data_IF_855801579870
#
_entry.id   IF_855801579870
#
_cell.length_a   1.000
_cell.length_b   1.000
_cell.length_c   1.000
_cell.angle_alpha   90.00
_cell.angle_beta   90.00
_cell.angle_gamma   90.00
#
_symmetry.space_group_name_H-M   'P 1'
#
loop_
_entity.id
_entity.type
_entity.pdbx_description
1 polymer ?
#
# COMPACT_ATOMS: atom_id res chain seq x y z
N UNK A 1 8.78 23.35 37.57
CA UNK A 1 8.33 23.27 36.27
C UNK A 1 7.85 24.59 35.62
N UNK A 2 8.54 25.60 35.28
CA UNK A 2 7.42 26.72 34.80
C UNK A 2 7.28 26.76 33.42
N UNK A 3 6.05 26.17 32.78
CA UNK A 3 5.61 26.45 31.36
C UNK A 3 5.98 27.47 30.80
N UNK A 4 6.90 27.73 30.08
CA UNK A 4 6.87 28.51 29.17
C UNK A 4 5.66 29.25 28.02
N UNK A 5 5.75 30.64 28.49
CA UNK A 5 4.97 31.12 27.96
C UNK A 5 4.49 31.78 26.62
N UNK A 6 3.55 30.47 25.96
CA UNK A 6 3.42 30.16 24.66
C UNK A 6 3.17 31.50 23.76
N UNK A 7 4.16 32.09 23.81
CA UNK A 7 3.80 33.76 22.64
C UNK A 7 4.26 33.74 21.80
N UNK A 8 5.26 32.50 20.46
CA UNK A 8 5.91 32.69 19.95
C UNK A 8 5.59 31.18 19.12
N UNK A 9 5.63 31.35 17.57
CA UNK A 9 5.44 29.91 16.80
C UNK A 9 6.50 29.26 17.45
N UNK A 10 8.10 29.80 17.34
CA UNK A 10 8.87 28.99 17.90
C UNK A 10 9.12 28.24 18.95
N UNK A 11 8.41 28.95 19.99
CA UNK A 11 7.66 28.71 21.52
C UNK A 11 6.81 27.51 21.54
N UNK A 12 5.64 27.72 20.65
CA UNK A 12 4.84 26.61 20.95
C UNK A 12 5.02 25.39 20.21
N UNK A 13 6.57 25.15 19.05
CA UNK A 13 6.70 24.02 18.55
C UNK A 13 7.83 23.32 19.55
N UNK A 14 8.45 24.16 20.61
CA UNK A 14 9.62 23.78 21.05
C UNK A 14 8.41 22.80 22.47
N UNK A 15 7.63 23.56 22.86
CA UNK A 15 6.88 23.07 23.97
C UNK A 15 6.18 22.10 23.44
N UNK A 16 5.55 21.82 22.06
CA UNK A 16 4.77 20.83 21.24
C UNK A 16 6.04 19.45 21.63
N UNK A 17 7.39 19.50 21.26
CA UNK A 17 8.17 18.85 21.12
C UNK A 17 8.74 18.27 22.47
N UNK A 18 8.17 18.63 23.64
CA UNK A 18 8.20 18.50 25.16
C UNK A 18 7.07 17.21 25.31
N UNK A 19 6.61 17.28 24.54
CA UNK A 19 5.11 16.35 24.89
C UNK A 19 5.41 15.04 23.84
N UNK A 20 5.09 14.22 24.76
CA UNK A 20 5.74 12.74 23.84
C UNK A 20 4.65 12.65 22.42
N UNK A 21 3.16 12.93 22.67
CA UNK A 21 2.38 12.84 21.85
C UNK A 21 2.35 13.82 20.50
N UNK A 22 2.75 14.97 20.68
CA UNK A 22 2.93 16.30 20.12
C UNK A 22 4.47 15.78 19.13
N UNK A 23 5.35 15.17 19.58
CA UNK A 23 6.64 15.00 18.95
C UNK A 23 6.13 14.18 18.49
N UNK A 24 5.63 12.95 18.61
CA UNK A 24 5.13 11.89 17.75
C UNK A 24 4.63 11.98 16.21
N UNK A 25 3.19 13.18 16.46
CA UNK A 25 2.93 13.84 15.18
C UNK A 25 3.80 14.59 14.01
N UNK A 26 4.68 15.42 15.74
CA UNK A 26 5.17 16.57 14.41
C UNK A 26 6.70 16.07 13.54
N UNK A 27 7.10 14.81 14.66
CA UNK A 27 8.24 14.47 13.58
C UNK A 27 8.13 12.65 13.01
N UNK A 28 6.70 13.14 12.78
CA UNK A 28 6.48 11.71 11.45
C UNK A 28 7.24 11.74 10.45
N UNK A 29 7.77 10.92 10.02
CA UNK A 29 8.82 11.18 9.05
C UNK A 29 8.10 10.86 8.00
N UNK A 30 6.98 10.19 7.78
CA UNK A 30 6.17 9.71 6.77
C UNK A 30 5.65 11.27 6.55
N UNK A 31 4.69 11.93 7.43
CA UNK A 31 3.85 13.18 7.17
C UNK A 31 4.71 14.16 6.06
N UNK A 32 4.29 14.73 5.61
CA UNK A 32 4.93 16.16 4.51
C UNK A 32 3.70 16.92 4.13
N UNK A 33 2.55 17.07 4.84
CA UNK A 33 1.30 18.41 5.41
C UNK A 33 1.48 18.44 6.47
N UNK A 34 0.79 19.52 6.98
CA UNK A 34 0.88 19.85 8.59
C UNK A 34 -0.46 20.76 8.38
N UNK A 35 -1.47 20.58 9.37
CA UNK A 35 -2.97 21.47 9.56
C UNK A 35 -2.48 22.00 10.51
N UNK A 36 -3.13 23.33 10.98
CA UNK A 36 -3.17 23.51 12.04
C UNK A 36 -4.68 24.41 11.93
N UNK A 37 -5.43 24.21 12.76
CA UNK A 37 -6.74 24.76 13.89
C UNK A 37 -6.58 24.88 14.78
N UNK A 38 -7.73 26.34 15.02
CA UNK A 38 -8.25 26.60 16.00
C UNK A 38 -9.83 25.83 16.37
N UNK A 39 -9.48 25.19 17.78
CA UNK A 39 -10.46 24.92 18.00
C UNK A 39 -11.12 25.68 19.56
N UNK A 40 -12.26 26.60 19.41
CA UNK A 40 -12.45 27.44 20.74
C UNK A 40 -14.14 27.61 20.70
N UNK A 41 -13.92 27.79 22.11
CA UNK A 41 -15.68 28.21 22.70
C UNK A 41 -15.53 29.12 23.72
N UNK A 42 -16.23 30.13 23.60
CA UNK A 42 -16.48 31.56 24.36
C UNK A 42 -16.19 31.39 25.90
N UNK A 43 -16.75 29.99 26.20
CA UNK A 43 -16.76 29.30 27.80
C UNK A 43 -15.43 28.86 27.82
N UNK A 44 -14.74 28.23 26.87
CA UNK A 44 -13.67 26.66 27.42
C UNK A 44 -12.47 27.77 26.43
N UNK A 45 -12.13 29.17 25.97
CA UNK A 45 -10.68 29.18 25.47
C UNK A 45 -10.83 28.39 24.28
N UNK A 46 -9.12 28.98 23.90
CA UNK A 46 -8.96 28.49 22.66
C UNK A 46 -8.36 27.72 22.70
N UNK A 47 -8.08 26.60 21.69
CA UNK A 47 -7.31 25.55 21.32
C UNK A 47 -6.18 25.11 20.17
N UNK A 48 -4.92 25.37 19.89
CA UNK A 48 -4.86 24.95 18.44
C UNK A 48 -4.66 23.03 18.58
N UNK A 49 -5.21 23.19 17.13
CA UNK A 49 -5.27 21.38 16.58
C UNK A 49 -4.19 21.28 15.66
N UNK A 50 -3.32 20.64 15.83
CA UNK A 50 -2.49 20.29 15.10
C UNK A 50 -1.93 18.46 14.42
N UNK A 51 -2.17 19.03 13.28
CA UNK A 51 -2.39 17.19 12.66
C UNK A 51 -1.35 17.22 11.48
N UNK A 52 -0.57 15.95 11.25
CA UNK A 52 0.04 15.71 10.32
C UNK A 52 -0.24 15.05 9.03
N UNK A 53 -0.31 14.97 8.10
CA UNK A 53 -1.11 14.32 6.97
C UNK A 53 0.14 13.46 5.57
N UNK A 54 0.20 12.21 6.17
CA UNK A 54 1.02 11.86 4.47
C UNK A 54 0.26 11.78 3.41
N UNK A 55 -0.12 12.94 2.53
CA UNK A 55 -0.31 12.83 1.13
C UNK A 55 0.71 11.81 0.20
N UNK A 56 -0.12 11.59 -0.75
CA UNK A 56 0.87 10.55 -1.76
C UNK A 56 1.60 11.46 -2.58
N UNK A 57 1.95 12.66 -2.24
CA UNK A 57 2.76 13.39 -2.86
C UNK A 57 4.26 12.88 -3.45
N UNK A 58 5.07 11.83 -3.06
CA UNK A 58 6.10 11.08 -3.02
C UNK A 58 5.75 9.80 -3.79
N UNK A 59 5.43 10.20 -5.30
CA UNK A 59 4.89 8.80 -5.89
C UNK A 59 6.77 7.82 -6.34
N UNK A 60 6.56 7.15 -5.15
CA UNK A 60 7.74 6.15 -5.78
C UNK A 60 6.80 4.39 -5.19
N UNK A 61 6.26 4.50 -6.61
CA UNK A 61 5.57 2.93 -6.76
C UNK A 61 6.54 1.68 -6.67
N UNK A 62 7.78 1.83 -6.69
CA UNK A 62 8.62 0.71 -6.12
C UNK A 62 9.01 0.45 -4.71
N UNK A 63 8.58 1.82 -4.35
CA UNK A 63 9.20 1.53 -2.67
C UNK A 63 7.40 1.05 -1.94
N UNK A 64 6.69 1.45 -2.51
CA UNK A 64 4.89 0.75 -2.56
C UNK A 64 4.90 -0.55 -3.09
N UNK A 65 5.22 -1.14 -4.18
CA UNK A 65 5.31 -2.46 -4.25
C UNK A 65 6.64 -3.21 -3.61
N UNK A 66 7.61 -2.97 -3.49
CA UNK A 66 8.07 -3.31 -2.00
C UNK A 66 7.88 -3.10 -0.95
N UNK A 67 7.07 -2.51 -0.24
CA UNK A 67 6.24 -2.46 1.06
C UNK A 67 5.36 -4.34 0.90
N UNK A 68 4.27 -4.12 -0.08
CA UNK A 68 3.74 -4.87 -0.61
C UNK A 68 3.79 -6.33 -0.48
N UNK A 69 5.22 -6.77 -1.27
CA UNK A 69 6.16 -7.89 -0.89
C UNK A 69 6.46 -8.23 0.40
N UNK A 70 7.10 -7.17 1.06
CA UNK A 70 7.09 -7.31 2.09
C UNK A 70 6.15 -8.00 3.47
N UNK A 71 5.10 -7.39 3.25
CA UNK A 71 3.38 -7.87 3.80
C UNK A 71 3.46 -9.25 3.74
N UNK A 72 3.06 -9.47 1.96
CA UNK A 72 2.88 -10.75 1.43
C UNK A 72 3.93 -12.07 2.04
N UNK A 73 5.33 -11.34 2.36
CA UNK A 73 6.49 -12.45 2.58
C UNK A 73 6.02 -12.85 4.35
N UNK A 74 5.78 -11.90 4.71
CA UNK A 74 5.10 -11.57 6.48
C UNK A 74 4.32 -12.58 6.57
N UNK A 75 2.62 -12.67 5.52
CA UNK A 75 1.86 -13.44 5.58
C UNK A 75 1.91 -14.88 5.29
N UNK A 76 3.19 -14.74 4.48
CA UNK A 76 3.33 -16.95 3.90
C UNK A 76 4.45 -17.20 4.82
N UNK A 77 4.67 -16.67 6.31
CA UNK A 77 5.20 -17.56 7.22
C UNK A 77 6.70 -18.00 6.28
N UNK A 78 7.07 -17.08 5.53
CA UNK A 78 8.68 -17.94 5.03
C UNK A 78 8.43 -18.74 4.03
N UNK A 79 7.08 -19.18 3.37
CA UNK A 79 6.91 -19.68 2.22
C UNK A 79 7.63 -18.94 0.74
N UNK A 80 8.36 -19.58 -0.08
CA UNK A 80 9.17 -18.81 -1.02
C UNK A 80 8.10 -17.80 -1.73
N UNK A 81 8.53 -16.46 -2.04
CA UNK A 81 7.93 -15.49 -2.84
C UNK A 81 9.14 -15.07 -4.16
N UNK A 82 9.31 -14.72 -4.83
CA UNK A 82 9.82 -14.08 -5.88
C UNK A 82 9.48 -12.82 -6.66
N UNK A 83 9.74 -12.24 -6.75
CA UNK A 83 9.51 -10.96 -7.03
C UNK A 83 9.88 -10.99 -8.99
N UNK A 84 8.63 -11.00 -9.92
CA UNK A 84 9.22 -10.64 -11.20
C UNK A 84 8.73 -9.00 -11.47
N UNK A 85 10.52 -8.50 -11.60
CA UNK A 85 10.63 -7.45 -11.76
C UNK A 85 10.14 -7.01 -13.60
N UNK A 86 8.64 -7.02 -13.59
CA UNK A 86 8.03 -6.89 -14.89
C UNK A 86 7.30 -5.71 -14.81
N UNK A 87 7.43 -5.12 -15.92
CA UNK A 87 7.21 -3.39 -15.89
C UNK A 87 5.50 -3.63 -16.57
N UNK A 88 5.20 -4.69 -16.83
CA UNK A 88 3.61 -4.56 -17.77
C UNK A 88 2.64 -4.46 -16.51
N UNK A 89 2.56 -5.31 -14.85
CA UNK A 89 1.95 -4.79 -13.96
C UNK A 89 1.81 -3.12 -13.34
N UNK A 90 2.75 -2.98 -13.16
CA UNK A 90 3.28 -1.28 -13.04
C UNK A 90 2.81 -0.23 -14.11
N UNK A 91 2.76 -0.46 -15.71
CA UNK A 91 2.10 0.51 -16.44
C UNK A 91 0.73 0.48 -16.63
N UNK A 92 0.28 -0.98 -16.52
CA UNK A 92 -1.16 -1.14 -16.37
C UNK A 92 -1.86 0.00 -15.43
N UNK A 93 -1.19 -0.25 -14.17
CA UNK A 93 -1.39 0.44 -12.87
C UNK A 93 -1.09 2.10 -13.04
N UNK A 94 -0.17 2.96 -13.86
CA UNK A 94 0.01 4.07 -14.34
C UNK A 94 -1.12 4.58 -15.11
N UNK A 95 -1.60 3.93 -15.94
CA UNK A 95 -3.12 4.28 -16.84
C UNK A 95 -3.97 4.04 -15.87
N UNK A 96 -4.51 3.50 -14.84
CA UNK A 96 -5.37 3.66 -13.53
C UNK A 96 -5.15 4.87 -13.15
N UNK A 97 -4.01 5.16 -12.83
CA UNK A 97 -3.57 6.49 -12.32
C UNK A 97 -3.78 7.58 -12.94
N UNK A 98 -3.90 7.61 -14.54
CA UNK A 98 -3.94 8.63 -15.78
C UNK A 98 -5.38 8.65 -15.83
N UNK A 99 -6.52 7.87 -14.96
CA UNK A 99 -7.70 7.76 -15.31
C UNK A 99 -8.40 7.19 -16.72
N UNK A 100 -7.58 6.34 -17.49
CA UNK A 100 -7.66 5.90 -19.02
C UNK A 100 -8.54 4.65 -18.53
N UNK A 101 -8.36 3.85 -17.97
CA UNK A 101 -9.03 2.56 -17.81
C UNK A 101 -9.26 1.86 -15.80
N UNK A 102 -10.25 1.65 -16.00
CA UNK A 102 -10.74 0.63 -15.06
C UNK A 102 -9.84 -0.35 -13.96
N UNK A 103 -9.24 -0.64 -13.06
CA UNK A 103 -8.27 -1.47 -12.42
C UNK A 103 -8.80 -3.18 -13.08
N UNK A 104 -10.25 -2.99 -13.60
CA UNK A 104 -10.39 -4.80 -14.07
C UNK A 104 -9.64 -5.38 -15.23
N UNK A 105 -10.10 -3.80 -16.09
CA UNK A 105 -9.62 -4.24 -17.10
C UNK A 105 -7.81 -3.93 -17.30
N UNK A 106 -7.58 -2.80 -16.19
CA UNK A 106 -6.07 -3.02 -16.18
C UNK A 106 -5.54 -3.98 -15.83
N UNK A 107 -6.49 -4.98 -15.00
CA UNK A 107 -5.82 -6.42 -14.16
C UNK A 107 -5.40 -7.54 -15.57
N UNK A 108 -6.98 -7.11 -16.29
CA UNK A 108 -7.22 -8.23 -17.40
C UNK A 108 -6.27 -7.88 -18.45
N UNK A 109 -5.83 -6.98 -18.47
CA UNK A 109 -4.41 -6.43 -20.05
C UNK A 109 -3.40 -6.46 -18.87
N UNK A 110 -2.90 -7.00 -17.82
CA UNK A 110 -1.78 -7.56 -17.31
C UNK A 110 -1.75 -9.20 -17.40
N UNK A 111 -2.62 -9.36 -17.01
CA UNK A 111 -3.10 -10.92 -17.21
C UNK A 111 -2.53 -11.40 -18.43
N UNK A 112 -3.22 -10.76 -19.21
CA UNK A 112 -3.18 -11.35 -20.96
C UNK A 112 -1.36 -11.27 -21.07
N UNK A 113 -1.00 -10.28 -20.90
CA UNK A 113 0.42 -10.04 -21.43
C UNK A 113 1.07 -10.92 -20.38
N UNK A 114 1.04 -11.18 -19.43
CA UNK A 114 2.05 -11.66 -18.63
C UNK A 114 1.87 -13.02 -19.13
N UNK A 115 0.77 -13.62 -18.88
CA UNK A 115 0.18 -15.13 -19.91
C UNK A 115 1.13 -15.26 -21.05
N UNK A 116 0.94 -14.25 -21.99
CA UNK A 116 1.56 -14.38 -23.44
C UNK A 116 3.45 -14.35 -23.16
N UNK A 117 3.68 -13.53 -22.57
CA UNK A 117 5.14 -13.43 -22.13
C UNK A 117 5.79 -14.88 -21.57
N UNK A 118 5.03 -15.54 -20.40
CA UNK A 118 5.75 -16.21 -19.94
C UNK A 118 5.29 -18.08 -20.54
N UNK A 119 4.17 -17.64 -21.58
CA UNK A 119 3.80 -19.18 -21.91
C UNK A 119 3.18 -19.80 -20.71
N UNK A 120 2.29 -19.43 -19.75
CA UNK A 120 1.86 -19.79 -18.46
C UNK A 120 0.50 -19.37 -18.30
N UNK A 121 -0.30 -20.00 -17.63
CA UNK A 121 -1.67 -19.78 -17.07
C UNK A 121 -0.92 -18.46 -15.64
N UNK A 122 -1.64 -17.34 -15.80
CA UNK A 122 -1.33 -16.12 -14.77
C UNK A 122 -2.62 -15.96 -14.37
N UNK A 123 -2.29 -15.73 -12.99
CA UNK A 123 -4.08 -15.17 -12.30
C UNK A 123 -3.37 -13.84 -11.46
N UNK A 124 -4.33 -13.31 -11.39
CA UNK A 124 -4.51 -12.12 -10.46
C UNK A 124 -5.55 -11.87 -9.95
N UNK A 125 -5.26 -10.43 -9.25
CA UNK A 125 -6.22 -9.74 -8.38
C UNK A 125 -5.77 -8.13 -8.40
N UNK A 126 -7.21 -7.34 -7.83
CA UNK A 126 -6.21 -5.74 -7.49
C UNK A 126 -6.66 -5.57 -6.09
N UNK A 127 -6.75 -4.90 -5.20
CA UNK A 127 -6.94 -4.46 -4.14
C UNK A 127 -6.97 -3.02 -4.13
N UNK A 128 -7.68 -2.39 -2.90
CA UNK A 128 -8.54 -1.04 -2.90
C UNK A 128 -7.68 -0.86 -1.58
N UNK A 129 -7.30 0.01 -1.27
CA UNK A 129 -6.82 -0.16 0.40
C UNK A 129 -6.24 1.65 0.47
N UNK A 130 -6.16 2.09 2.06
CA UNK A 130 -5.62 3.24 1.74
C UNK A 130 -4.57 3.44 3.12
N UNK A 131 -4.63 1.75 3.51
CA UNK A 131 -3.08 1.25 3.90
C UNK A 131 -2.59 -0.03 2.94
N UNK A 132 -1.25 0.13 3.26
CA UNK A 132 -0.19 -1.20 2.04
C UNK A 132 -0.15 -1.93 3.37
N UNK A 133 0.23 -1.42 4.61
CA UNK A 133 0.83 -2.33 5.65
C UNK A 133 -0.49 -3.21 5.93
N UNK A 134 -1.50 -3.15 5.88
CA UNK A 134 -2.81 -3.95 6.47
C UNK A 134 -3.63 -4.51 5.64
N UNK A 135 -3.03 -4.79 4.23
CA UNK A 135 -3.61 -5.46 3.47
C UNK A 135 -3.51 -6.64 3.15
N UNK A 136 -4.79 -7.92 3.12
CA UNK A 136 -5.01 -8.73 3.37
C UNK A 136 -4.79 -9.91 2.46
N UNK A 137 -4.11 -10.98 2.16
CA UNK A 137 -3.68 -11.96 0.65
C UNK A 137 -4.92 -13.06 1.07
N UNK A 138 -5.93 -13.25 -0.04
CA UNK A 138 -6.47 -14.23 0.35
C UNK A 138 -5.72 -15.56 0.47
N UNK A 139 -6.57 -16.95 0.95
CA UNK A 139 -5.97 -18.03 1.00
C UNK A 139 -5.24 -18.65 -0.08
N UNK A 140 -5.39 -18.80 -1.22
CA UNK A 140 -4.82 -18.98 -2.13
C UNK A 140 -3.18 -18.26 -2.84
N UNK A 141 -3.27 -17.21 -2.78
CA UNK A 141 -1.93 -16.98 -2.73
C UNK A 141 -0.79 -17.34 -1.25
N UNK A 142 -1.97 -17.04 -0.19
CA UNK A 142 -1.01 -17.57 1.42
C UNK A 142 -0.70 -19.15 1.06
N UNK A 143 -1.35 -20.42 0.78
CA UNK A 143 -1.09 -21.42 0.54
C UNK A 143 -0.58 -22.08 -0.80
N UNK A 144 -0.43 -21.25 -1.88
CA UNK A 144 0.99 -22.04 -3.14
C UNK A 144 2.37 -22.20 -2.45
N UNK A 145 2.75 -23.42 -2.94
CA UNK A 145 4.27 -23.87 -2.53
C UNK A 145 5.42 -22.67 -2.89
N UNK A 146 4.99 -22.42 -4.06
CA UNK A 146 6.16 -21.49 -4.86
C UNK A 146 5.20 -20.52 -5.81
N UNK A 147 5.68 -19.34 -5.44
CA UNK A 147 4.92 -17.76 -5.93
C UNK A 147 5.65 -17.18 -6.22
N UNK A 148 5.57 -16.64 -7.56
CA UNK A 148 6.21 -15.50 -8.40
C UNK A 148 5.06 -14.32 -9.02
N UNK A 149 5.75 -13.06 -8.05
CA UNK A 149 4.63 -12.20 -8.11
C UNK A 149 5.63 -11.06 -9.12
N UNK A 150 4.42 -10.37 -9.63
CA UNK A 150 4.44 -8.80 -10.02
C UNK A 150 3.82 -8.01 -9.68
N UNK A 151 3.62 -6.95 -9.18
CA UNK A 151 3.16 -5.76 -8.35
C UNK A 151 3.30 -4.89 -8.81
N UNK A 152 2.47 -4.01 -9.19
CA UNK A 152 1.56 -3.10 -9.78
C UNK A 152 1.06 -1.64 -8.60
N UNK A 153 1.91 -0.70 -8.28
CA UNK A 153 0.88 0.15 -7.75
C UNK A 153 0.56 1.89 -7.96
N UNK A 154 -0.58 2.04 -8.06
CA UNK A 154 -1.25 3.40 -7.84
C UNK A 154 -1.79 4.12 -6.86
N UNK A 155 -2.15 5.12 -6.69
CA UNK A 155 -3.13 5.90 -5.95
C UNK A 155 -3.83 6.43 -6.83
N UNK A 156 -5.20 7.10 -6.69
CA UNK A 156 -6.21 7.47 -7.24
C UNK A 156 -7.42 8.17 -6.32
N UNK A 157 -7.69 9.08 -6.78
CA UNK A 157 -8.71 9.56 -5.99
C UNK A 157 -10.26 9.21 -6.13
N UNK A 158 -10.84 8.63 -5.92
CA UNK A 158 -12.14 7.70 -6.37
C UNK A 158 -13.42 9.15 -6.14
N UNK A 159 -14.10 9.00 -7.03
CA UNK A 159 -15.51 9.47 -6.87
C UNK A 159 -15.91 9.19 -5.63
N UNK A 160 -16.65 10.58 -4.74
CA UNK A 160 -17.10 10.05 -3.42
C UNK A 160 -16.09 9.67 -2.17
N UNK A 161 -14.64 9.58 -3.03
CA UNK A 161 -13.55 9.04 -1.80
C UNK A 161 -13.25 10.39 -0.97
N UNK A 162 -13.41 10.56 0.26
CA UNK A 162 -12.53 11.95 1.16
C UNK A 162 -11.24 11.94 0.62
N UNK A 163 -10.39 10.36 0.67
CA UNK A 163 -9.29 11.11 0.28
C UNK A 163 -8.53 9.86 -1.08
N UNK A 164 -6.86 10.24 -1.55
CA UNK A 164 -6.70 9.25 -1.99
C UNK A 164 -6.89 8.06 -1.74
N UNK A 165 -6.68 6.77 -3.01
CA UNK A 165 -6.63 5.43 -2.07
C UNK A 165 -5.79 4.51 -2.84
N UNK A 166 -4.94 3.77 -2.39
CA UNK A 166 -4.11 2.75 -3.06
C UNK A 166 -5.04 1.78 -3.91
N UNK A 167 -4.76 1.44 -5.28
CA UNK A 167 -5.06 0.38 -6.13
C UNK A 167 -3.90 -0.33 -6.19
N UNK A 168 -3.84 -1.53 -6.32
CA UNK A 168 -2.74 -2.53 -6.05
C UNK A 168 -3.22 -4.02 -7.12
N UNK A 169 -2.03 -3.40 -8.34
CA UNK A 169 -2.37 -4.83 -8.91
C UNK A 169 -1.38 -5.67 -8.75
N UNK A 170 -2.07 -7.29 -8.34
CA UNK A 170 -1.15 -8.02 -7.89
C UNK A 170 -1.22 -9.46 -8.96
N UNK A 171 -0.45 -9.73 -9.79
CA UNK A 171 -0.21 -10.87 -10.67
C UNK A 171 0.76 -12.25 -10.39
N UNK A 172 0.02 -13.33 -10.59
CA UNK A 172 0.86 -14.56 -10.10
C UNK A 172 1.27 -15.70 -10.92
N UNK A 173 2.22 -16.01 -11.48
CA UNK A 173 2.79 -17.04 -12.17
C UNK A 173 2.80 -17.94 -11.14
N UNK A 174 1.71 -19.53 -10.88
CA UNK A 174 2.46 -20.02 -10.53
C UNK A 174 3.53 -20.85 -10.75
N UNK A 175 4.17 -21.64 -10.22
CA UNK A 175 5.71 -22.40 -10.63
C UNK A 175 4.86 -23.56 -10.87
N UNK A 176 5.15 -24.58 -11.87
CA UNK A 176 4.63 -26.06 -11.89
C UNK A 176 4.57 -26.51 -10.67
N UNK A 177 3.52 -26.98 -10.42
CA UNK A 177 3.44 -28.45 -9.01
C UNK A 177 3.89 -29.03 -9.84
N UNK A 178 5.03 -29.94 -9.11
CA UNK A 178 4.91 -31.35 -9.51
C UNK A 178 4.06 -32.12 -9.29
N UNK A 179 3.51 -32.52 -10.93
CA UNK A 179 2.16 -33.31 -10.99
C UNK A 179 2.78 -34.76 -10.97
N UNK A 180 3.95 -34.75 -10.34
CA UNK A 180 4.59 -36.23 -10.20
C UNK A 180 4.02 -36.99 -8.69
N UNK A 181 3.46 -36.16 -7.68
CA UNK A 181 2.33 -36.55 -7.09
C UNK A 181 1.32 -37.32 -7.01
N UNK A 182 0.61 -37.35 -7.66
CA UNK A 182 -1.19 -37.73 -7.43
C UNK A 182 -1.28 -38.88 -8.65
N UNK A 183 -0.54 -39.17 -9.30
CA UNK A 183 -0.44 -40.50 -10.08
C UNK A 183 -0.47 -42.04 -9.84
N UNK A 184 -0.35 -42.14 -8.13
CA UNK A 184 -0.07 -43.52 -7.60
C UNK A 184 -0.71 -44.24 -6.74
N UNK A 185 -2.39 -43.93 -6.81
CA UNK A 185 -3.05 -44.39 -6.28
C UNK A 185 -4.55 -44.54 -6.97
N UNK A 186 -4.34 -44.62 -8.19
CA UNK A 186 -5.51 -45.74 -8.67
C UNK A 186 -5.33 -46.58 -9.66
N UNK A 187 -4.39 -47.82 -9.11
CA UNK A 187 -4.29 -49.70 -9.28
C UNK A 187 -4.51 -50.03 -8.18
N UNK A 188 -5.34 -50.99 -7.97
CA UNK A 188 -6.27 -51.85 -7.04
C UNK A 188 -7.50 -51.83 -6.95
#
# INVERSE_FOLDING_TARGET
>A
MTTPAIQSPEGWVAACLERPSCRATLLDGDANQLTMGAVGSPAHGVSALVTTYAMFDRRDPARDAQTILKVLKRQRAGRGVTWLKDKTVQEQADRIAAKRIHPEVALESALSRMSSWHNRPVNGLYIVTNDLGSIEFPAELLNAARLSVAIGVTHVKLPGSPWGVYIVLVTMVRGAVNQAAHRSVQRG
#
